data_IF_835878969985
#
_entry.id   IF_835878969985
#
_cell.length_a   1.000
_cell.length_b   1.000
_cell.length_c   1.000
_cell.angle_alpha   90.00
_cell.angle_beta   90.00
_cell.angle_gamma   90.00
#
_symmetry.space_group_name_H-M   'P 1'
#
loop_
_entity.id
_entity.type
_entity.pdbx_description
1 polymer ?
#
# COMPACT_ATOMS: atom_id res chain seq x y z
N UNK A 1 9.55 -12.64 26.39
CA UNK A 1 8.35 -12.55 25.81
C UNK A 1 7.22 -11.52 26.03
N UNK A 2 6.23 -12.83 26.69
CA UNK A 2 5.27 -11.67 27.35
C UNK A 2 4.78 -10.59 28.16
N UNK A 3 6.36 -10.20 28.72
CA UNK A 3 5.99 -9.00 29.24
C UNK A 3 6.36 -7.81 28.65
N UNK A 4 7.07 -7.85 27.70
CA UNK A 4 7.57 -7.29 26.24
C UNK A 4 6.69 -6.88 25.51
N UNK A 5 5.58 -7.88 25.07
CA UNK A 5 4.30 -7.25 24.47
C UNK A 5 3.58 -6.96 24.61
N UNK A 6 2.97 -7.30 25.80
CA UNK A 6 2.42 -6.48 26.90
C UNK A 6 2.94 -5.20 27.15
N UNK A 7 3.83 -4.86 27.30
CA UNK A 7 3.96 -3.34 27.71
C UNK A 7 4.14 -2.49 25.94
N UNK A 8 4.39 -3.44 25.17
CA UNK A 8 4.53 -2.60 23.70
C UNK A 8 2.73 -2.42 23.18
N UNK A 9 1.72 -3.41 23.80
CA UNK A 9 0.62 -2.91 23.93
C UNK A 9 -0.09 -2.24 24.20
N UNK A 10 0.05 -2.02 25.70
CA UNK A 10 0.01 -0.71 26.41
C UNK A 10 0.42 0.60 26.02
N UNK A 11 1.85 0.92 25.12
CA UNK A 11 2.39 1.94 24.13
C UNK A 11 1.44 2.48 23.66
N UNK A 12 1.29 1.41 22.46
CA UNK A 12 0.45 1.38 21.10
C UNK A 12 -0.84 1.79 21.71
N UNK A 13 -1.44 1.61 22.61
CA UNK A 13 -3.15 1.76 23.43
C UNK A 13 -3.28 3.12 23.67
N UNK A 14 -2.19 3.76 23.66
CA UNK A 14 -2.19 5.41 24.18
C UNK A 14 -1.91 6.18 23.06
N UNK A 15 -2.15 5.48 21.86
CA UNK A 15 -2.33 6.47 20.40
C UNK A 15 -3.18 6.37 20.25
N UNK A 16 -4.59 5.51 20.69
CA UNK A 16 -6.19 5.45 20.41
C UNK A 16 -6.50 7.23 21.21
N UNK A 17 -6.14 7.56 22.37
CA UNK A 17 -6.31 8.26 23.19
C UNK A 17 -6.01 9.86 22.52
N UNK A 18 -5.23 9.86 21.97
CA UNK A 18 -3.66 11.17 21.13
C UNK A 18 -4.86 12.10 20.29
N UNK A 19 -4.19 13.08 20.48
CA UNK A 19 -4.56 14.07 19.15
C UNK A 19 -3.77 14.12 18.00
N UNK A 20 -3.08 12.85 18.12
CA UNK A 20 -2.37 12.94 16.52
C UNK A 20 -2.80 12.73 15.33
N UNK A 21 -2.12 12.89 14.25
CA UNK A 21 -2.82 12.65 13.09
C UNK A 21 -2.56 11.67 12.65
N UNK A 22 -2.77 11.33 11.39
CA UNK A 22 -2.89 9.29 11.26
C UNK A 22 -1.39 9.44 10.60
N UNK A 23 -0.40 10.07 10.25
CA UNK A 23 0.72 9.91 10.44
C UNK A 23 1.99 9.89 10.82
N UNK A 24 1.33 11.04 11.83
CA UNK A 24 2.08 10.72 13.18
C UNK A 24 1.76 9.57 14.37
N UNK A 25 0.57 9.07 14.07
CA UNK A 25 0.34 7.51 14.88
C UNK A 25 0.81 6.61 14.37
N UNK A 26 1.16 6.33 12.80
CA UNK A 26 2.01 5.79 11.98
C UNK A 26 3.28 5.75 12.72
N UNK A 27 3.91 6.94 12.67
CA UNK A 27 5.42 7.27 12.99
C UNK A 27 5.92 6.70 14.29
N UNK A 28 4.92 7.14 15.26
CA UNK A 28 4.81 7.59 16.54
C UNK A 28 4.74 5.34 16.92
N UNK A 29 3.99 4.48 16.11
CA UNK A 29 3.89 3.14 16.18
C UNK A 29 5.10 2.74 15.84
N UNK A 30 5.90 3.04 14.81
CA UNK A 30 7.32 2.29 14.28
C UNK A 30 7.90 2.43 15.08
N UNK A 31 8.71 4.36 15.98
CA UNK A 31 9.26 4.41 16.99
C UNK A 31 9.28 3.35 18.53
N UNK A 32 7.71 2.63 18.50
CA UNK A 32 7.50 1.92 19.46
C UNK A 32 7.87 0.44 19.24
N UNK A 33 7.47 -0.18 18.14
CA UNK A 33 8.12 -0.96 17.85
C UNK A 33 9.42 -1.91 17.36
N UNK A 34 10.03 -0.86 16.98
CA UNK A 34 11.82 -0.94 17.01
C UNK A 34 12.44 -1.17 18.53
N UNK A 35 11.85 -0.59 19.75
CA UNK A 35 11.99 -1.63 21.17
C UNK A 35 12.26 -2.83 20.85
N UNK A 36 11.44 -3.53 20.22
CA UNK A 36 10.61 -4.52 20.40
C UNK A 36 11.43 -5.59 19.46
N UNK A 37 10.36 -5.43 18.39
CA UNK A 37 11.34 -5.89 17.27
C UNK A 37 12.11 -5.17 15.80
N UNK A 38 13.63 -5.27 16.45
CA UNK A 38 14.52 -4.38 15.76
C UNK A 38 14.39 -4.66 14.19
N UNK A 39 14.56 -3.13 13.64
CA UNK A 39 14.39 -3.37 12.15
C UNK A 39 15.97 -2.13 11.67
N UNK A 40 15.58 -2.75 10.04
CA UNK A 40 16.48 -1.39 9.75
C UNK A 40 15.95 -0.21 8.99
N UNK A 41 14.59 -0.60 8.35
CA UNK A 41 13.94 -0.10 7.45
C UNK A 41 12.48 -0.25 8.02
N UNK A 42 11.59 0.52 7.65
CA UNK A 42 10.27 0.25 8.03
C UNK A 42 9.05 1.02 6.60
N UNK A 43 7.92 0.05 6.72
CA UNK A 43 6.58 1.02 6.10
C UNK A 43 5.56 0.39 7.03
N UNK A 44 4.64 1.94 7.19
CA UNK A 44 3.53 1.87 7.73
C UNK A 44 2.39 2.18 6.66
N UNK A 45 1.83 1.62 6.44
CA UNK A 45 0.66 2.38 5.34
C UNK A 45 -0.41 1.81 5.62
N UNK A 46 -1.76 3.27 5.85
CA UNK A 46 -3.07 3.21 6.05
C UNK A 46 -3.41 2.78 4.15
N UNK A 47 -4.94 2.17 4.35
CA UNK A 47 -5.19 1.71 3.39
C UNK A 47 -6.87 2.40 3.40
N UNK A 48 -7.63 2.48 1.99
CA UNK A 48 -8.88 2.15 1.92
C UNK A 48 -9.37 1.15 2.33
N UNK A 49 -10.26 0.26 3.13
CA UNK A 49 -10.90 -0.72 3.71
C UNK A 49 -11.45 -1.17 2.68
N UNK A 50 -12.29 -0.35 1.73
CA UNK A 50 -12.99 -1.29 0.41
C UNK A 50 -12.39 -1.42 -1.08
N UNK A 51 -11.13 -0.44 -1.06
CA UNK A 51 -10.75 -0.81 -2.02
C UNK A 51 -8.86 -1.16 -2.02
N UNK A 52 -8.47 -1.26 -1.00
CA UNK A 52 -7.24 -2.11 -0.50
C UNK A 52 -6.19 -1.14 -0.91
N UNK A 53 -6.40 0.32 -1.41
CA UNK A 53 -5.21 1.15 -1.55
C UNK A 53 -4.91 1.78 -0.72
N UNK A 54 -3.77 2.10 -1.16
CA UNK A 54 -3.09 2.99 -0.08
C UNK A 54 -3.62 4.48 0.08
N UNK A 55 -3.62 4.99 1.42
CA UNK A 55 -4.25 6.15 1.51
C UNK A 55 -2.93 7.36 2.20
N UNK A 56 -1.99 6.03 2.53
CA UNK A 56 -0.66 7.11 2.65
C UNK A 56 0.12 6.00 3.75
N UNK A 57 1.42 6.67 3.70
CA UNK A 57 2.48 6.19 4.30
C UNK A 57 3.50 6.55 4.83
N UNK A 58 3.55 6.00 6.25
CA UNK A 58 5.00 6.70 7.08
C UNK A 58 6.62 5.68 6.56
N UNK A 59 7.17 5.96 5.97
CA UNK A 59 8.34 5.18 5.29
C UNK A 59 9.41 6.01 5.72
N UNK A 60 10.95 4.61 5.64
CA UNK A 60 12.50 5.47 5.48
C UNK A 60 12.70 5.51 4.19
N UNK A 61 13.61 6.57 4.26
CA UNK A 61 14.27 7.17 2.94
C UNK A 61 14.50 5.98 1.73
N UNK A 62 15.36 5.11 2.29
CA UNK A 62 15.74 3.80 1.58
C UNK A 62 14.08 3.28 0.85
N UNK A 63 13.26 3.11 2.44
CA UNK A 63 12.16 2.51 1.63
C UNK A 63 11.41 2.88 0.41
N UNK A 64 11.57 4.85 0.37
CA UNK A 64 10.61 5.11 -0.36
C UNK A 64 11.46 5.38 -1.60
N UNK A 65 12.81 5.14 -1.53
CA UNK A 65 13.67 4.61 -3.01
C UNK A 65 13.57 3.90 -4.12
N UNK A 66 12.25 2.96 -3.53
CA UNK A 66 12.23 1.77 -4.24
C UNK A 66 10.38 1.39 -4.08
N UNK A 67 9.97 2.45 -3.27
CA UNK A 67 8.32 2.44 -2.82
C UNK A 67 7.66 1.99 -4.37
N UNK A 68 7.46 2.71 -5.59
CA UNK A 68 7.11 2.53 -6.81
C UNK A 68 7.42 1.12 -7.15
N UNK A 69 8.47 0.23 -6.99
CA UNK A 69 8.48 -0.89 -7.50
C UNK A 69 7.86 -1.88 -6.59
N UNK A 70 7.83 -1.57 -5.79
CA UNK A 70 6.84 -2.15 -4.30
C UNK A 70 5.46 -2.20 -4.36
N UNK A 71 5.03 -1.31 -4.94
CA UNK A 71 3.76 -0.94 -5.68
C UNK A 71 3.55 -1.67 -6.83
N UNK A 72 4.22 -1.73 -7.87
CA UNK A 72 4.21 -2.73 -8.95
C UNK A 72 3.67 -3.89 -8.79
N UNK A 73 4.95 -4.89 -7.95
CA UNK A 73 4.44 -5.86 -6.72
C UNK A 73 3.18 -6.39 -6.27
N UNK A 74 2.65 -4.97 -5.34
CA UNK A 74 1.79 -5.65 -4.64
C UNK A 74 0.43 -5.05 -5.51
N UNK A 75 0.12 -4.05 -6.19
CA UNK A 75 -0.90 -3.52 -7.30
C UNK A 75 -0.82 -4.28 -8.62
N UNK A 76 0.29 -4.93 -9.23
CA UNK A 76 0.46 -5.07 -10.54
C UNK A 76 -0.27 -6.84 -11.03
N UNK A 77 -0.22 -7.08 -11.85
CA UNK A 77 -1.24 -8.25 -12.07
C UNK A 77 -0.27 -9.21 -12.67
N UNK A 78 0.01 -10.02 -12.40
CA UNK A 78 1.43 -11.09 -13.50
C UNK A 78 2.07 -11.25 -12.12
N UNK A 79 2.19 -10.63 -10.95
CA UNK A 79 3.47 -11.18 -10.22
C UNK A 79 3.06 -11.79 -8.63
N UNK A 80 2.55 -12.28 -8.90
CA UNK A 80 2.51 -13.22 -7.87
C UNK A 80 3.86 -13.35 -6.91
N UNK A 81 3.89 -13.41 -5.94
CA UNK A 81 4.95 -13.30 -4.77
C UNK A 81 4.57 -13.59 -3.63
N UNK A 82 5.61 -14.37 -2.44
CA UNK A 82 5.36 -15.01 -1.33
C UNK A 82 4.72 -13.57 -0.84
N UNK A 83 3.76 -13.78 0.70
CA UNK A 83 3.38 -13.17 1.19
C UNK A 83 2.69 -11.50 1.20
N UNK A 84 2.09 -11.74 -0.37
CA UNK A 84 1.19 -10.79 -0.82
C UNK A 84 -0.03 -9.91 0.24
N UNK A 85 -0.23 -8.57 0.42
CA UNK A 85 -1.61 -8.45 1.56
C UNK A 85 -2.69 -9.25 1.80
N UNK A 86 -3.11 -9.08 0.55
CA UNK A 86 -4.28 -9.88 -0.09
C UNK A 86 -4.24 -11.26 0.44
N UNK A 87 -3.02 -12.01 -0.09
CA UNK A 87 -2.54 -12.87 0.82
C UNK A 87 -2.77 -13.06 2.36
N UNK A 88 -2.20 -12.42 2.87
CA UNK A 88 -1.92 -12.19 4.32
C UNK A 88 -3.34 -11.59 5.28
N UNK A 89 -4.21 -10.95 4.43
CA UNK A 89 -5.81 -10.93 4.81
C UNK A 89 -6.75 -12.24 5.14
N UNK A 90 -6.53 -12.80 4.55
CA UNK A 90 -7.00 -14.06 4.80
C UNK A 90 -6.47 -15.42 5.02
N UNK A 91 -5.01 -14.92 5.49
CA UNK A 91 -4.35 -15.83 6.73
C UNK A 91 -4.75 -16.26 7.80
N UNK A 92 -4.50 -17.82 8.69
CA UNK A 92 -5.21 -17.39 9.72
C UNK A 92 -3.90 -16.61 10.95
N UNK A 93 -3.12 -16.27 10.49
CA UNK A 93 -1.90 -15.52 11.30
C UNK A 93 -1.64 -13.92 10.06
N UNK A 94 -2.26 -13.16 10.99
CA UNK A 94 -1.89 -12.13 9.61
C UNK A 94 -0.88 -11.28 9.30
N UNK A 95 0.60 -12.24 10.03
CA UNK A 95 1.83 -12.08 9.29
C UNK A 95 2.82 -13.09 8.86
N UNK A 96 3.90 -12.73 8.22
CA UNK A 96 5.02 -13.51 7.91
C UNK A 96 5.60 -12.89 7.33
N UNK A 97 7.16 -14.01 7.81
CA UNK A 97 8.44 -13.36 7.40
C UNK A 97 8.79 -13.42 5.94
N UNK A 98 9.63 -12.95 4.83
CA UNK A 98 9.80 -13.39 3.35
C UNK A 98 10.56 -15.02 3.81
N UNK A 99 11.64 -14.64 4.94
CA UNK A 99 12.80 -15.59 5.04
C UNK A 99 11.84 -17.09 5.70
N UNK A 100 10.91 -17.26 6.57
CA UNK A 100 10.34 -18.25 6.79
C UNK A 100 9.45 -18.98 5.21
N UNK A 101 8.74 -18.05 5.30
CA UNK A 101 7.86 -18.49 3.80
C UNK A 101 8.77 -18.67 2.42
N UNK A 102 9.88 -18.61 2.23
CA UNK A 102 10.42 -19.13 1.13
C UNK A 102 11.82 -20.29 1.82
N UNK A 103 11.56 -20.79 3.15
CA UNK A 103 12.29 -21.81 3.32
C UNK A 103 13.82 -20.90 3.44
N UNK A 104 14.27 -19.80 3.83
CA UNK A 104 15.38 -19.73 3.65
C UNK A 104 16.13 -19.19 2.57
N UNK A 105 15.52 -19.46 0.98
CA UNK A 105 15.43 -19.45 0.12
C UNK A 105 14.73 -18.19 -0.70
N UNK A 106 15.42 -17.00 -0.10
CA UNK A 106 15.07 -15.68 -0.66
C UNK A 106 14.87 -15.45 -1.94
N UNK A 107 15.51 -16.08 -2.72
CA UNK A 107 15.84 -15.64 -4.47
C UNK A 107 14.47 -16.43 -4.80
N UNK A 108 13.77 -17.37 -4.65
CA UNK A 108 12.53 -17.58 -4.88
C UNK A 108 11.61 -16.56 -5.02
N UNK A 109 11.47 -15.16 -4.11
CA UNK A 109 11.15 -14.05 -4.48
C UNK A 109 11.22 -13.07 -5.37
N UNK A 110 10.57 -13.01 -6.51
CA UNK A 110 10.67 -11.59 -7.68
C UNK A 110 11.00 -10.68 -6.96
N UNK A 111 9.94 -10.53 -5.93
CA UNK A 111 10.65 -8.78 -5.43
C UNK A 111 11.88 -9.06 -4.43
N UNK A 112 12.56 -10.24 -4.04
CA UNK A 112 13.18 -9.84 -3.24
C UNK A 112 14.35 -9.75 -4.09
N UNK A 113 14.80 -10.56 -5.41
CA UNK A 113 15.37 -10.61 -6.30
C UNK A 113 15.77 -9.02 -6.65
N UNK A 114 15.05 -8.55 -7.26
CA UNK A 114 14.25 -7.56 -8.21
C UNK A 114 14.66 -5.96 -7.44
N UNK A 115 13.82 -6.26 -6.31
CA UNK A 115 13.85 -4.71 -5.88
C UNK A 115 14.26 -4.72 -3.87
N UNK A 116 14.08 -6.06 -3.30
CA UNK A 116 14.88 -5.43 -2.04
C UNK A 116 16.28 -6.75 -1.82
N UNK A 117 17.06 -7.34 -2.53
CA UNK A 117 18.32 -7.30 -2.47
C UNK A 117 18.83 -5.94 -2.98
N UNK A 118 18.98 -5.69 -4.47
CA UNK A 118 19.49 -4.58 -4.77
C UNK A 118 19.51 -3.28 -3.81
N UNK A 119 18.20 -3.09 -2.90
CA UNK A 119 18.32 -1.88 -1.96
C UNK A 119 19.08 -1.96 -0.40
N UNK A 120 19.79 -3.66 -0.57
CA UNK A 120 20.29 -3.93 0.70
C UNK A 120 19.64 -4.63 1.58
N UNK A 121 18.77 -4.73 1.47
CA UNK A 121 17.80 -5.71 2.13
C UNK A 121 17.76 -7.38 2.17
N UNK A 122 17.95 -7.78 3.67
CA UNK A 122 18.14 -9.22 3.88
C UNK A 122 16.88 -10.27 4.03
N UNK A 123 15.80 -9.68 4.31
CA UNK A 123 14.41 -10.39 4.56
C UNK A 123 13.70 -8.91 5.22
N UNK A 124 12.28 -9.12 5.19
CA UNK A 124 11.38 -8.73 4.91
C UNK A 124 10.36 -9.35 6.17
N UNK A 125 9.21 -8.56 7.04
CA UNK A 125 8.18 -9.08 7.69
C UNK A 125 7.48 -8.46 7.73
N UNK A 126 6.15 -9.01 7.33
CA UNK A 126 5.10 -8.11 6.90
C UNK A 126 3.83 -8.73 7.60
N UNK A 127 2.94 -7.32 7.82
CA UNK A 127 1.64 -7.59 8.68
C UNK A 127 0.54 -6.92 8.08
N UNK A 128 -0.81 -7.31 8.24
CA UNK A 128 -1.97 -6.57 7.76
C UNK A 128 -2.98 -6.50 9.50
N UNK A 129 -3.20 -5.20 9.39
CA UNK A 129 -3.57 -4.57 10.42
C UNK A 129 -5.70 -4.51 9.87
N UNK A 130 -5.81 -5.72 10.73
CA UNK A 130 -6.97 -6.30 10.30
C UNK A 130 -8.13 -5.45 11.60
N UNK A 131 -8.98 -5.13 11.81
CA UNK A 131 -9.99 -4.26 12.65
C UNK A 131 -11.46 -4.48 12.46
N UNK A 132 -12.24 -4.99 12.99
CA UNK A 132 -13.85 -5.15 12.70
C UNK A 132 -13.94 -6.09 11.49
N UNK A 133 -13.13 -7.14 10.85
CA UNK A 133 -13.05 -7.61 9.41
C UNK A 133 -12.83 -6.76 8.22
N UNK A 134 -12.51 -5.57 8.87
CA UNK A 134 -12.06 -5.16 7.67
C UNK A 134 -10.22 -4.44 7.89
N UNK A 135 -9.53 -4.11 6.61
CA UNK A 135 -8.47 -4.19 6.51
C UNK A 135 -8.24 -2.62 6.71
N UNK A 136 -7.39 -2.17 8.03
CA UNK A 136 -7.01 -0.91 7.95
C UNK A 136 -5.62 0.11 7.61
N UNK A 137 -4.87 -1.02 7.29
CA UNK A 137 -3.62 -0.66 6.79
C UNK A 137 -2.48 -1.90 6.70
N UNK A 138 -1.24 -1.92 6.41
CA UNK A 138 -0.20 -2.38 5.97
C UNK A 138 0.99 -2.12 6.95
N UNK A 139 1.76 -3.21 7.60
CA UNK A 139 2.87 -2.85 8.10
C UNK A 139 3.94 -3.54 7.36
N UNK A 140 5.28 -2.87 7.40
CA UNK A 140 6.07 -3.91 6.39
C UNK A 140 7.41 -3.19 7.38
N UNK A 141 8.35 -4.32 8.07
CA UNK A 141 9.35 -4.24 8.94
C UNK A 141 10.77 -5.00 7.62
N UNK A 142 11.70 -4.28 7.45
CA UNK A 142 13.03 -4.89 6.53
C UNK A 142 14.41 -4.89 7.63
N UNK A 143 15.51 -5.96 7.51
CA UNK A 143 16.37 -5.88 7.53
C UNK A 143 17.78 -5.89 6.48
N UNK A 144 18.37 -5.72 6.71
CA UNK A 144 19.75 -5.80 6.27
C UNK A 144 20.54 -6.77 5.29
N UNK A 145 20.96 -6.62 4.40
CA UNK A 145 21.92 -8.20 4.03
C UNK A 145 22.97 -8.39 5.23
N UNK A 146 22.86 -9.52 6.03
CA UNK A 146 23.91 -9.71 6.56
C UNK A 146 23.46 -9.35 8.34
N UNK A 147 22.01 -8.85 8.57
CA UNK A 147 21.58 -8.88 9.95
C UNK A 147 20.97 -10.86 9.93
N UNK A 148 20.45 -10.52 11.23
CA UNK A 148 19.64 -12.39 11.06
C UNK A 148 18.45 -11.66 10.59
N UNK A 149 18.04 -12.90 10.24
CA UNK A 149 16.39 -12.98 9.91
C UNK A 149 15.37 -13.20 10.88
N UNK A 150 13.68 -12.57 10.02
CA UNK A 150 13.38 -12.36 11.67
C UNK A 150 12.63 -13.43 11.88
N UNK A 151 12.75 -13.76 12.87
CA UNK A 151 12.26 -14.94 13.72
C UNK A 151 10.91 -14.98 13.65
N UNK A 152 10.37 -16.51 14.24
CA UNK A 152 9.17 -16.55 14.59
C UNK A 152 8.92 -15.51 15.78
N UNK A 153 9.29 -15.62 16.84
CA UNK A 153 8.88 -14.68 18.09
C UNK A 153 8.40 -13.32 17.62
N UNK A 154 9.40 -12.93 16.58
CA UNK A 154 8.87 -11.40 16.10
C UNK A 154 7.56 -11.26 15.12
N UNK A 155 7.44 -12.25 14.67
CA UNK A 155 6.32 -12.45 13.60
C UNK A 155 5.20 -12.55 14.54
N UNK A 156 5.11 -13.39 15.40
CA UNK A 156 4.18 -13.51 16.63
C UNK A 156 3.80 -12.02 17.63
N UNK A 157 4.74 -11.26 17.63
CA UNK A 157 4.55 -10.27 18.01
C UNK A 157 4.17 -9.36 17.31
N UNK A 158 4.59 -9.17 16.13
CA UNK A 158 3.62 -8.45 14.63
C UNK A 158 2.14 -8.94 15.13
N UNK A 159 2.25 -10.15 14.69
CA UNK A 159 0.73 -10.33 14.62
C UNK A 159 0.08 -9.98 15.97
N UNK A 160 0.52 -9.75 16.80
CA UNK A 160 -0.45 -9.58 18.27
C UNK A 160 -0.71 -8.39 18.42
N UNK A 161 0.43 -7.76 17.93
CA UNK A 161 -0.18 -6.04 18.23
C UNK A 161 -1.38 -5.23 17.01
N UNK A 162 -0.30 -6.61 15.52
CA UNK A 162 -1.81 -5.67 14.31
C UNK A 162 -3.15 -5.34 15.00
N UNK A 163 -4.61 -6.06 15.20
CA UNK A 163 -5.42 -5.91 15.59
C UNK A 163 -5.30 -4.34 16.19
N UNK A 164 -4.72 -3.85 17.73
CA UNK A 164 -4.76 -2.95 18.43
C UNK A 164 -4.52 -1.48 17.23
N UNK A 165 -3.44 -1.84 16.59
CA UNK A 165 -2.79 -1.10 15.71
C UNK A 165 -3.85 -0.06 14.77
N UNK A 166 -4.45 -1.58 14.04
CA UNK A 166 -5.47 -1.39 12.94
C UNK A 166 -6.74 -0.67 13.68
N UNK A 167 -6.97 -0.82 14.72
CA UNK A 167 -8.39 -0.12 15.72
C UNK A 167 -7.93 1.36 15.89
N UNK A 168 -6.66 1.48 16.08
CA UNK A 168 -5.57 3.00 16.49
C UNK A 168 -5.86 3.64 15.01
N UNK A 169 -5.54 3.43 14.30
CA UNK A 169 -5.34 4.00 12.87
C UNK A 169 -6.67 4.22 12.23
N UNK A 170 -7.98 3.11 12.16
CA UNK A 170 -9.22 3.05 12.13
C UNK A 170 -9.59 4.35 13.03
N UNK A 171 -9.78 4.64 14.16
CA UNK A 171 -10.49 5.51 14.66
C UNK A 171 -9.54 6.99 14.41
N UNK A 172 -8.45 6.94 14.37
CA UNK A 172 -7.72 8.15 14.03
C UNK A 172 -8.53 9.17 12.57
N UNK A 173 -8.06 8.05 11.46
CA UNK A 173 -8.92 8.20 10.45
C UNK A 173 -10.26 8.93 10.16
N UNK A 174 -11.06 8.27 10.77
CA UNK A 174 -12.37 8.19 10.86
C UNK A 174 -12.83 9.73 11.89
N UNK A 175 -12.08 10.16 12.50
CA UNK A 175 -12.45 11.30 13.07
C UNK A 175 -12.54 12.33 12.46
N UNK A 176 -13.78 13.46 12.63
CA UNK A 176 -13.64 14.57 11.93
C UNK A 176 -12.82 15.05 11.87
N UNK A 177 -11.83 15.64 10.99
CA UNK A 177 -11.06 16.70 10.63
C UNK A 177 -11.97 18.01 10.92
N UNK A 178 -11.19 18.81 12.12
CA UNK A 178 -12.09 19.89 11.96
C UNK A 178 -11.23 20.93 10.85
N UNK A 179 -10.53 20.64 10.11
CA UNK A 179 -10.07 21.65 8.90
C UNK A 179 -11.65 22.01 8.63
N UNK A 180 -12.05 23.32 7.94
CA UNK A 180 -12.47 23.81 7.44
C UNK A 180 -12.40 23.79 5.98
N UNK A 181 -13.09 22.49 5.23
CA UNK A 181 -12.77 22.68 3.78
C UNK A 181 -13.74 23.37 3.19
N UNK A 182 -12.75 24.70 3.03
CA UNK A 182 -13.10 25.96 2.88
C UNK A 182 -14.19 25.59 1.40
N UNK A 183 -15.23 26.35 1.16
CA UNK A 183 -15.73 25.85 -0.24
C UNK A 183 -15.31 26.01 -1.40
N UNK A 184 -14.44 26.90 -2.01
CA UNK A 184 -13.64 26.23 -2.67
C UNK A 184 -13.18 24.68 -3.37
N UNK A 185 -13.48 24.06 -2.58
CA UNK A 185 -13.61 22.27 -2.84
C UNK A 185 -15.10 21.89 -3.68
N UNK A 186 -15.73 22.24 -4.45
CA UNK A 186 -16.79 21.94 -5.32
C UNK A 186 -16.92 22.09 -6.50
N UNK A 187 -15.67 21.88 -7.15
CA UNK A 187 -14.98 21.42 -8.40
C UNK A 187 -14.39 20.07 -8.15
N UNK A 188 -14.13 19.22 -9.21
CA UNK A 188 -13.67 17.77 -9.42
C UNK A 188 -12.39 18.16 -9.86
N UNK A 189 -10.93 17.54 -9.28
CA UNK A 189 -9.88 17.30 -9.34
C UNK A 189 -9.46 16.84 -10.83
N UNK A 190 -8.89 17.25 -11.79
CA UNK A 190 -8.52 16.51 -13.18
C UNK A 190 -7.06 16.41 -12.99
N UNK A 191 -6.36 15.11 -12.65
CA UNK A 191 -4.94 14.97 -13.21
C UNK A 191 -5.17 13.91 -14.67
N UNK A 192 -3.70 14.33 -15.49
CA UNK A 192 -4.01 13.34 -16.68
C UNK A 192 -2.38 13.35 -16.36
N UNK A 193 -2.08 11.76 -16.63
CA UNK A 193 -0.43 11.37 -16.44
C UNK A 193 -0.35 10.58 -17.29
N UNK A 194 1.05 10.81 -17.50
CA UNK A 194 2.01 9.91 -18.70
C UNK A 194 1.99 8.25 -17.96
N UNK A 195 2.12 7.96 -19.18
CA UNK A 195 2.64 6.37 -18.86
C UNK A 195 3.97 5.91 -17.85
N UNK A 196 4.94 6.85 -17.24
CA UNK A 196 5.61 7.34 -16.66
C UNK A 196 5.28 7.89 -15.35
N UNK A 197 3.99 8.06 -15.23
CA UNK A 197 3.23 8.76 -14.18
C UNK A 197 3.63 10.23 -13.71
N UNK A 198 4.26 10.64 -14.73
CA UNK A 198 4.68 12.20 -14.78
C UNK A 198 3.19 12.98 -15.27
N UNK A 199 2.98 14.02 -14.01
CA UNK A 199 1.87 15.04 -14.61
C UNK A 199 2.31 15.71 -15.96
N UNK A 200 1.20 15.26 -17.32
CA UNK A 200 0.71 15.94 -18.54
C UNK A 200 0.20 17.11 -18.49
N UNK A 201 -1.31 17.19 -17.71
CA UNK A 201 -2.01 18.16 -17.74
C UNK A 201 -3.05 17.98 -16.27
N UNK A 202 -3.44 19.03 -15.61
CA UNK A 202 -4.49 19.33 -14.76
C UNK A 202 -5.21 20.61 -15.25
N UNK A 203 -6.77 20.42 -13.83
CA UNK A 203 -7.12 21.74 -13.72
C UNK A 203 -6.63 22.64 -12.72
N UNK A 204 -7.42 23.54 -12.29
CA UNK A 204 -7.21 24.25 -11.48
C UNK A 204 -7.17 23.51 -9.95
N UNK A 205 -8.64 22.73 -10.08
CA UNK A 205 -9.17 22.09 -8.57
C UNK A 205 -7.71 20.66 -8.29
N UNK A 206 -7.39 19.93 -9.52
CA UNK A 206 -6.50 18.45 -9.91
C UNK A 206 -5.19 19.55 -8.91
N UNK A 207 -4.58 20.60 -9.72
CA UNK A 207 -3.68 21.16 -9.16
C UNK A 207 -3.14 21.58 -7.54
N UNK A 208 -4.53 22.01 -6.80
CA UNK A 208 -4.64 22.43 -5.50
C UNK A 208 -4.32 21.34 -4.76
N UNK A 209 -5.35 20.54 -5.23
CA UNK A 209 -5.13 18.64 -3.94
C UNK A 209 -4.08 18.18 -4.76
N UNK A 210 -3.49 17.93 -5.78
CA UNK A 210 -1.91 17.36 -5.83
C UNK A 210 -1.39 18.04 -4.69
N UNK A 211 -1.07 19.26 -5.13
CA UNK A 211 -0.15 20.53 -3.50
C UNK A 211 -0.90 19.98 -2.12
N UNK A 212 -2.03 19.98 -1.55
CA UNK A 212 -2.33 19.36 -0.27
C UNK A 212 -2.04 18.01 0.00
N UNK A 213 -2.01 16.99 -1.20
CA UNK A 213 -1.33 15.63 -0.92
C UNK A 213 -0.01 15.90 -0.84
N UNK A 214 0.34 16.45 -2.00
CA UNK A 214 2.17 16.65 -1.35
C UNK A 214 2.43 16.92 -0.03
N UNK A 215 1.83 18.10 0.29
CA UNK A 215 1.71 18.96 1.72
C UNK A 215 1.89 17.73 2.81
N UNK A 216 0.77 16.84 3.21
CA UNK A 216 0.20 16.51 3.81
C UNK A 216 1.70 15.14 3.61
N UNK A 217 2.25 14.35 2.35
CA UNK A 217 2.86 13.76 2.61
C UNK A 217 4.39 14.06 2.62
N UNK A 218 4.59 15.44 3.35
CA UNK A 218 5.69 15.83 2.84
C UNK A 218 7.04 15.68 2.21
N UNK A 219 6.55 15.06 1.13
CA UNK A 219 7.18 15.49 -0.42
C UNK A 219 7.30 16.50 -1.60
N UNK A 220 8.38 16.51 -2.34
CA UNK A 220 8.76 17.38 -3.17
C UNK A 220 7.61 17.52 -4.22
N UNK A 221 7.93 18.75 -4.82
CA UNK A 221 6.91 19.19 -6.04
C UNK A 221 6.78 17.77 -7.18
N UNK A 222 7.86 17.30 -7.37
CA UNK A 222 7.99 15.98 -8.34
C UNK A 222 7.22 14.92 -8.28
N UNK A 223 7.65 14.51 -7.34
CA UNK A 223 6.77 13.35 -6.47
C UNK A 223 5.23 13.26 -6.90
N UNK A 224 5.07 12.14 -7.31
CA UNK A 224 3.69 12.01 -7.27
C UNK A 224 3.39 11.19 -6.08
N UNK A 225 2.32 11.89 -5.22
CA UNK A 225 1.88 11.45 -3.88
C UNK A 225 1.43 9.67 -4.19
N UNK A 226 1.67 8.80 -2.83
CA UNK A 226 1.53 7.61 -2.66
C UNK A 226 -0.08 7.02 -2.63
N UNK A 227 -1.12 8.15 -2.40
CA UNK A 227 -2.09 7.44 -2.70
C UNK A 227 -2.78 7.08 -4.79
N UNK A 228 -1.90 8.15 -5.58
CA UNK A 228 -2.20 8.57 -7.01
C UNK A 228 -1.14 7.06 -7.05
N UNK A 229 0.10 6.96 -6.81
CA UNK A 229 0.91 5.90 -7.23
C UNK A 229 -0.11 4.48 -7.19
N UNK A 230 -0.75 4.32 -5.94
CA UNK A 230 -1.39 2.96 -6.13
C UNK A 230 -2.36 3.11 -6.61
N UNK A 231 -3.02 3.66 -7.00
CA UNK A 231 -4.55 4.19 -7.67
C UNK A 231 -4.00 3.95 -9.55
N UNK A 232 -2.80 4.48 -9.71
CA UNK A 232 -1.97 4.28 -11.25
C UNK A 232 -1.70 2.71 -11.12
N UNK A 233 -0.82 2.60 -10.40
CA UNK A 233 -0.54 1.12 -10.60
C UNK A 233 -1.43 0.32 -10.42
N UNK A 234 -2.72 -0.21 -9.75
CA UNK A 234 -3.66 -1.01 -9.94
C UNK A 234 -4.15 -0.56 -11.06
N UNK A 235 -4.35 0.48 -11.47
CA UNK A 235 -5.42 0.83 -13.54
C UNK A 235 -4.30 0.11 -14.27
N UNK A 236 -2.75 0.28 -14.01
CA UNK A 236 -2.06 -0.24 -15.56
C UNK A 236 -2.32 -2.10 -14.95
N UNK A 237 -2.55 -2.57 -14.00
CA UNK A 237 -2.92 -4.09 -14.07
C UNK A 237 -3.84 -4.38 -14.50
N UNK A 238 -5.15 -3.52 -14.24
CA UNK A 238 -6.44 -4.31 -15.07
C UNK A 238 -6.00 -4.06 -16.53
N UNK A 239 -6.32 -5.76 -17.40
CA UNK A 239 -6.32 -5.31 -18.89
C UNK A 239 -6.84 -4.46 -19.69
N UNK A 240 -6.62 -3.26 -20.20
CA UNK A 240 -6.93 -2.23 -20.87
C UNK A 240 -8.19 -2.69 -21.83
N UNK A 241 -9.54 -2.67 -21.07
CA UNK A 241 -10.44 -3.13 -22.26
C UNK A 241 -10.85 -1.70 -22.30
N UNK A 242 -11.06 -1.56 -23.82
CA UNK A 242 -11.04 -0.30 -24.23
C UNK A 242 -9.91 0.84 -24.61
N UNK A 243 -8.38 0.11 -25.35
CA UNK A 243 -7.99 1.15 -26.51
C UNK A 243 -9.11 1.58 -27.58
N UNK A 244 -9.36 3.16 -27.20
CA UNK A 244 -10.14 3.22 -28.80
C UNK A 244 -8.95 3.75 -29.71
N UNK A 245 -8.58 2.63 -30.73
CA UNK A 245 -7.38 3.28 -31.84
C UNK A 245 -8.06 4.04 -32.46
N UNK A 246 -8.35 5.38 -32.86
CA UNK A 246 -8.89 5.75 -33.98
C UNK A 246 -8.24 5.76 -35.69
N UNK A 247 -7.68 4.73 -35.41
CA UNK A 247 -7.11 4.45 -37.01
C UNK A 247 -8.03 2.95 -37.60
N UNK A 248 -8.85 2.69 -36.70
CA UNK A 248 -9.68 1.11 -37.03
C UNK A 248 -10.85 1.85 -37.70
N UNK A 249 -11.01 2.86 -38.63
CA UNK A 249 -11.74 3.03 -40.09
C UNK A 249 -11.59 3.14 -40.87
N UNK A 250 -12.46 1.32 -41.38
CA UNK A 250 -12.72 0.65 -42.30
C UNK A 250 -11.61 -0.28 -43.16
N UNK A 251 -12.76 -1.04 -42.07
CA UNK A 251 -12.77 -2.11 -43.45
C UNK A 251 -14.08 -2.95 -42.34
N UNK A 252 -14.98 -3.12 -43.61
CA UNK A 252 -15.72 -4.14 -43.88
C UNK A 252 -16.78 -4.83 -43.16
N UNK A 253 -17.45 -4.44 -42.78
CA UNK A 253 -19.05 -5.78 -42.17
C UNK A 253 -19.22 -6.09 -43.58
N UNK A 254 -19.10 -7.50 -42.84
CA UNK A 254 -19.99 -8.31 -44.42
C UNK A 254 -21.46 -8.33 -44.01
N UNK A 255 -22.20 -7.84 -45.20
CA UNK A 255 -23.76 -7.87 -45.57
C UNK A 255 -23.44 -9.33 -45.47
N UNK A 256 -23.88 -10.38 -44.43
CA UNK A 256 -24.71 -11.68 -44.88
C UNK A 256 -26.71 -11.29 -44.46
N UNK A 257 -26.83 -11.06 -45.43
CA UNK A 257 -28.28 -10.93 -45.59
C UNK A 257 -28.94 -12.59 -46.06
N UNK A 258 -29.87 -13.11 -45.64
CA UNK A 258 -30.34 -13.74 -45.86
C UNK A 258 -30.21 -15.50 -45.53
N UNK A 259 -30.95 -15.85 -44.70
CA UNK A 259 -30.73 -17.64 -44.65
C UNK A 259 -32.24 -17.91 -44.04
N UNK A 260 -33.67 -17.67 -44.61
CA UNK A 260 -34.70 -18.05 -44.01
C UNK A 260 -34.83 -19.35 -44.34
N UNK A 261 -35.33 -19.95 -42.94
CA UNK A 261 -35.72 -21.49 -42.91
C UNK A 261 -37.22 -21.74 -42.84
N UNK A 262 -37.88 -22.84 -43.47
CA UNK A 262 -38.97 -23.16 -43.61
C UNK A 262 -39.21 -23.77 -42.33
N UNK A 263 -40.57 -24.10 -42.14
CA UNK A 263 -41.04 -24.65 -41.08
C UNK A 263 -41.49 -26.41 -41.59
N UNK A 264 -41.08 -26.99 -41.05
CA UNK A 264 -42.43 -28.16 -40.92
C UNK A 264 -42.22 -28.77 -38.81
#
# INVERSE_FOLDING_TARGET
MADRLEALKRKLGTLESSTLSVQQCREAALTMISDTVPFAAACCTSVDPVTLLSTGSSTDDVVEAIHHQLFAYEYGHGHEDYNSYEHLIHAPLPAASLSASTEGMLSRSGRFREVLAPAGFGDELRAVLLSEGACWGYLTLFRRTGEPAFNEEERLILAAIAPGLAKTIKNVALKPSSSNITAKAKESGILILTDSLELSSSNASGAHWLAELRKLERIDTETLPRPLRAVCSRARSKPRICRFNPDERSEGVPSDAGRVIPGN
#
